data_IF_580950414995
#
_entry.id   IF_580950414995
#
_cell.length_a   1.000
_cell.length_b   1.000
_cell.length_c   1.000
_cell.angle_alpha   90.00
_cell.angle_beta   90.00
_cell.angle_gamma   90.00
#
_symmetry.space_group_name_H-M   'P 1'
#
loop_
_entity.id
_entity.type
_entity.pdbx_description
1 polymer ?
#
# COMPACT_ATOMS: atom_id res chain seq x y z
N UNK A 1 -25.77 64.89 -21.46
CA UNK A 1 -27.18 63.86 -21.06
C UNK A 1 -26.01 62.85 -20.19
N UNK A 2 -25.76 62.21 -18.93
CA UNK A 2 -25.81 61.71 -17.87
C UNK A 2 -24.05 60.94 -18.39
N UNK A 3 -23.55 60.46 -17.09
CA UNK A 3 -22.53 60.24 -16.71
C UNK A 3 -22.08 58.91 -17.19
N UNK A 4 -21.00 58.22 -16.96
CA UNK A 4 -19.95 57.39 -15.52
C UNK A 4 -18.77 56.79 -16.30
N UNK A 5 -17.52 57.07 -15.68
CA UNK A 5 -16.68 55.81 -14.63
C UNK A 5 -15.90 54.75 -15.49
N UNK A 6 -14.36 55.14 -14.99
CA UNK A 6 -13.66 54.49 -14.90
C UNK A 6 -12.11 54.60 -15.54
N UNK A 7 -11.20 54.34 -15.04
CA UNK A 7 -10.66 54.67 -13.62
C UNK A 7 -9.03 54.88 -13.26
N UNK A 8 -8.42 55.50 -12.61
CA UNK A 8 -7.25 56.15 -12.25
C UNK A 8 -6.91 54.55 -11.23
N UNK A 9 -5.48 54.63 -11.04
CA UNK A 9 -4.07 55.31 -10.93
C UNK A 9 -3.22 54.45 -10.04
N UNK A 10 -1.48 54.61 -9.74
CA UNK A 10 -0.85 54.76 -9.39
C UNK A 10 -0.66 53.40 -8.63
N UNK A 11 0.46 52.55 -9.01
CA UNK A 11 1.30 52.05 -7.59
C UNK A 11 2.78 51.54 -8.47
N UNK A 12 3.72 52.22 -8.79
CA UNK A 12 4.30 52.36 -8.19
C UNK A 12 4.47 52.35 -6.78
N UNK A 13 6.29 51.86 -6.20
CA UNK A 13 6.03 51.61 -4.36
C UNK A 13 5.75 50.39 -4.31
N UNK A 14 7.46 49.91 -4.26
CA UNK A 14 7.89 48.66 -3.10
C UNK A 14 8.61 47.99 -4.28
N UNK A 15 9.34 47.56 -4.78
CA UNK A 15 10.48 47.09 -4.96
C UNK A 15 11.74 47.69 -3.81
N UNK A 16 12.38 46.82 -3.21
CA UNK A 16 13.35 46.48 -2.33
C UNK A 16 12.13 46.51 -0.75
N UNK A 17 12.13 45.39 0.12
CA UNK A 17 12.62 45.46 1.56
C UNK A 17 12.97 43.93 1.58
N UNK A 18 14.62 44.02 2.03
CA UNK A 18 15.14 42.83 2.86
C UNK A 18 14.56 42.24 3.45
N UNK A 19 14.64 40.94 3.51
CA UNK A 19 14.65 40.23 5.15
C UNK A 19 14.18 39.34 5.63
N UNK A 20 14.49 37.60 5.95
CA UNK A 20 13.78 36.31 6.64
C UNK A 20 12.37 36.24 6.02
N UNK A 21 11.97 34.37 5.20
CA UNK A 21 12.40 33.95 6.36
C UNK A 21 13.10 32.61 5.61
N UNK A 22 14.14 31.97 6.18
CA UNK A 22 14.11 30.77 6.62
C UNK A 22 13.94 29.65 5.89
N UNK A 23 14.77 28.53 6.26
CA UNK A 23 14.86 27.21 5.53
C UNK A 23 13.78 26.50 4.45
N UNK A 24 14.47 26.58 3.07
CA UNK A 24 14.18 25.67 2.23
C UNK A 24 15.20 24.26 3.11
N UNK A 25 14.31 23.72 4.00
CA UNK A 25 15.02 22.46 4.17
C UNK A 25 14.64 21.91 2.97
N UNK A 26 15.32 21.63 2.16
CA UNK A 26 14.76 20.40 1.00
C UNK A 26 14.53 19.33 1.75
N UNK A 27 13.22 19.56 1.30
CA UNK A 27 12.69 18.03 2.45
C UNK A 27 12.84 16.56 1.21
N UNK A 28 13.89 16.50 1.71
CA UNK A 28 13.95 15.02 0.73
C UNK A 28 13.19 14.15 1.41
N UNK A 29 11.93 13.65 0.17
CA UNK A 29 10.90 13.28 0.94
C UNK A 29 10.98 12.14 1.28
N UNK A 30 11.63 11.50 2.54
CA UNK A 30 12.11 9.93 2.88
C UNK A 30 10.57 9.29 2.36
N UNK A 31 11.04 8.03 1.93
CA UNK A 31 9.84 7.66 1.68
C UNK A 31 8.58 7.16 2.19
N UNK A 32 7.72 8.10 2.11
CA UNK A 32 6.48 8.16 3.20
C UNK A 32 6.07 6.37 3.23
N UNK A 33 6.32 6.14 4.17
CA UNK A 33 5.87 4.89 4.50
C UNK A 33 5.25 4.14 4.74
N UNK A 34 4.91 3.29 3.81
CA UNK A 34 3.69 2.60 3.47
C UNK A 34 2.96 1.57 4.62
N UNK A 35 2.01 2.16 5.17
CA UNK A 35 1.37 2.67 6.02
C UNK A 35 1.01 0.80 5.94
N UNK A 36 1.42 0.39 7.12
CA UNK A 36 1.29 -1.27 7.22
C UNK A 36 -0.40 -1.78 7.17
N UNK A 37 -0.46 -2.67 6.44
CA UNK A 37 -1.68 -3.30 6.08
C UNK A 37 -2.12 -4.49 6.84
N UNK A 38 -2.96 -4.58 7.69
CA UNK A 38 -3.29 -6.12 7.72
C UNK A 38 -4.23 -6.89 7.15
N UNK A 39 -3.49 -7.89 6.77
CA UNK A 39 -4.62 -8.79 5.53
C UNK A 39 -4.38 -10.31 5.95
N UNK A 40 -5.09 -11.00 6.05
CA UNK A 40 -5.45 -12.32 6.22
C UNK A 40 -5.00 -13.29 5.24
N UNK A 41 -3.88 -13.97 5.48
CA UNK A 41 -3.04 -15.10 4.11
C UNK A 41 -3.60 -16.11 4.23
N UNK A 42 -4.47 -17.09 3.40
CA UNK A 42 -5.06 -18.47 3.83
C UNK A 42 -4.06 -19.31 3.90
N UNK A 43 -3.86 -20.45 4.42
CA UNK A 43 -3.13 -21.31 5.18
C UNK A 43 -2.42 -22.15 4.05
N UNK A 44 -3.15 -22.39 2.92
CA UNK A 44 -2.63 -23.37 1.87
C UNK A 44 -1.26 -22.12 1.09
N UNK A 45 -1.64 -20.81 1.05
CA UNK A 45 -0.69 -19.77 0.23
C UNK A 45 0.62 -19.87 1.50
N UNK A 46 0.01 -19.49 2.64
CA UNK A 46 1.46 -19.66 3.69
C UNK A 46 2.37 -20.98 3.45
N UNK A 47 1.49 -22.54 3.44
CA UNK A 47 2.81 -23.45 3.33
C UNK A 47 3.42 -23.13 1.93
N UNK A 48 2.55 -22.90 0.96
CA UNK A 48 3.55 -22.67 -0.04
C UNK A 48 4.40 -21.84 -0.08
N UNK A 49 4.60 -20.55 0.55
CA UNK A 49 5.08 -18.91 1.00
C UNK A 49 6.11 -19.89 2.04
N UNK A 50 6.37 -20.95 2.67
CA UNK A 50 7.04 -21.47 3.74
C UNK A 50 8.37 -22.26 2.66
N UNK A 51 7.67 -22.51 1.87
CA UNK A 51 8.63 -23.15 0.91
C UNK A 51 9.23 -22.72 -0.01
N UNK A 52 9.15 -21.15 -0.38
CA UNK A 52 10.03 -20.23 -1.18
C UNK A 52 11.51 -19.84 -0.12
N UNK A 53 12.49 -19.35 -1.05
CA UNK A 53 13.68 -19.08 -0.78
C UNK A 53 13.45 -17.44 -0.22
N UNK A 54 12.54 -16.89 -0.53
CA UNK A 54 12.23 -15.31 -0.14
C UNK A 54 12.39 -15.21 1.55
N UNK A 55 13.39 -14.77 1.98
CA UNK A 55 13.57 -14.41 3.47
C UNK A 55 12.78 -13.21 4.19
N UNK A 56 12.17 -12.49 3.49
CA UNK A 56 11.40 -11.17 3.84
C UNK A 56 10.42 -12.17 3.97
N UNK A 57 9.33 -12.63 3.40
CA UNK A 57 8.00 -13.18 3.06
C UNK A 57 8.29 -14.34 4.46
N UNK A 58 8.97 -15.60 4.62
CA UNK A 58 8.98 -16.43 5.63
C UNK A 58 9.20 -15.38 7.02
N UNK A 59 10.05 -14.28 6.83
CA UNK A 59 9.83 -13.49 8.13
C UNK A 59 8.79 -13.01 8.45
N UNK A 60 8.07 -12.48 7.91
CA UNK A 60 6.65 -12.07 7.74
C UNK A 60 5.63 -12.72 8.10
N UNK A 61 5.76 -14.13 7.18
CA UNK A 61 4.61 -15.12 8.00
C UNK A 61 5.00 -15.61 9.23
N UNK A 62 6.32 -15.71 9.70
CA UNK A 62 6.58 -15.78 11.13
C UNK A 62 6.40 -15.03 12.21
N UNK A 63 5.90 -13.85 11.92
CA UNK A 63 5.93 -12.76 12.81
C UNK A 63 3.86 -12.66 12.74
N UNK A 64 3.52 -13.21 11.70
CA UNK A 64 2.08 -13.26 11.68
C UNK A 64 1.64 -14.37 12.47
N UNK A 65 0.13 -13.82 13.04
CA UNK A 65 -0.53 -14.34 14.06
C UNK A 65 -1.18 -15.31 13.11
N UNK A 66 -1.16 -16.89 13.26
CA UNK A 66 -2.28 -17.80 12.90
C UNK A 66 -3.42 -17.66 13.58
N UNK A 67 -4.72 -18.08 12.79
CA UNK A 67 -5.38 -17.95 13.39
C UNK A 67 -6.81 -19.23 12.51
N UNK A 68 -7.07 -20.35 13.58
CA UNK A 68 -7.58 -20.86 13.31
C UNK A 68 -9.13 -20.96 12.17
N UNK A 69 -9.41 -21.67 11.40
CA UNK A 69 -10.78 -21.18 10.33
C UNK A 69 -11.07 -22.52 9.83
N UNK A 70 -12.31 -22.77 11.03
CA UNK A 70 -12.94 -24.42 10.44
C UNK A 70 -11.85 -25.70 10.24
N UNK A 71 -11.74 -26.30 9.09
CA UNK A 71 -11.08 -26.87 8.65
C UNK A 71 -9.35 -26.66 8.44
N UNK A 72 -8.92 -25.14 8.17
CA UNK A 72 -7.86 -24.69 7.85
C UNK A 72 -7.12 -23.67 8.99
N UNK A 73 -6.73 -22.59 8.25
CA UNK A 73 -6.15 -21.19 9.06
C UNK A 73 -5.69 -20.34 8.20
N UNK A 74 -5.64 -19.30 8.27
CA UNK A 74 -5.21 -17.86 7.65
C UNK A 74 -4.32 -17.76 8.79
N UNK A 75 -2.92 -17.13 8.23
CA UNK A 75 -2.33 -15.89 8.83
C UNK A 75 -2.16 -14.81 8.59
N UNK A 76 -2.92 -14.02 9.91
CA UNK A 76 -2.74 -12.44 9.71
C UNK A 76 -1.33 -11.79 9.83
N UNK A 77 -1.09 -11.06 8.93
CA UNK A 77 -0.29 -10.22 8.31
C UNK A 77 -0.30 -8.90 8.61
N UNK A 78 0.64 -8.15 9.43
CA UNK A 78 0.72 -6.70 8.84
C UNK A 78 2.11 -6.37 8.32
N UNK A 79 1.58 -5.84 7.14
CA UNK A 79 2.99 -5.42 5.85
C UNK A 79 2.50 -4.48 4.94
N UNK A 80 3.44 -3.87 4.35
CA UNK A 80 3.22 -2.84 3.07
C UNK A 80 2.74 -3.32 2.04
N UNK A 81 1.62 -2.72 1.62
CA UNK A 81 0.66 -3.53 0.43
C UNK A 81 1.39 -3.95 -0.75
N UNK A 82 3.04 -3.27 -1.03
CA UNK A 82 3.26 -3.58 -1.80
C UNK A 82 4.13 -4.99 -1.66
N UNK A 83 4.20 -4.93 -0.41
CA UNK A 83 5.07 -6.60 0.17
C UNK A 83 3.50 -7.63 0.01
N UNK A 84 2.81 -7.48 0.46
CA UNK A 84 0.97 -8.20 -0.17
C UNK A 84 1.05 -8.88 -1.09
N UNK A 85 1.32 -7.51 -2.25
CA UNK A 85 1.41 -7.57 -3.86
C UNK A 85 2.20 -8.81 -4.26
N UNK A 86 3.69 -8.30 -3.59
CA UNK A 86 4.65 -9.72 -4.02
C UNK A 86 4.66 -11.08 -3.76
N UNK A 87 4.11 -11.00 -2.05
CA UNK A 87 3.30 -12.63 -2.16
C UNK A 87 2.84 -13.09 -2.35
N UNK A 88 1.33 -12.24 -3.13
CA UNK A 88 0.51 -13.03 -4.09
C UNK A 88 1.08 -13.38 -5.35
N UNK A 89 1.88 -12.27 -6.00
CA UNK A 89 2.73 -13.12 -7.22
C UNK A 89 3.73 -14.22 -6.92
N UNK A 90 4.25 -14.51 -5.95
CA UNK A 90 4.94 -15.89 -5.82
C UNK A 90 4.24 -16.96 -5.34
N UNK A 91 2.54 -16.48 -5.29
CA UNK A 91 1.82 -17.66 -4.80
C UNK A 91 0.79 -17.99 -6.76
N UNK A 92 1.47 -17.24 -7.94
CA UNK A 92 0.46 -17.44 -9.20
C UNK A 92 0.87 -18.78 -9.49
N UNK A 93 1.54 -19.70 -8.83
CA UNK A 93 1.43 -21.34 -9.61
C UNK A 93 0.35 -21.88 -8.85
N UNK A 94 -0.29 -21.24 -7.62
CA UNK A 94 -1.35 -22.16 -7.25
C UNK A 94 -2.55 -21.61 -7.86
N UNK A 95 -2.74 -20.31 -8.46
CA UNK A 95 -3.87 -20.04 -9.53
C UNK A 95 -3.87 -20.64 -10.81
N UNK A 96 -2.73 -21.35 -11.24
CA UNK A 96 -3.00 -22.16 -12.35
C UNK A 96 -3.80 -23.08 -12.47
N UNK A 97 -4.25 -23.71 -13.64
CA UNK A 97 -4.97 -24.86 -14.43
C UNK A 97 -4.55 -26.11 -13.69
N UNK A 98 -3.23 -26.12 -13.69
CA UNK A 98 -2.80 -27.49 -12.83
C UNK A 98 -2.30 -27.70 -11.56
N UNK A 99 -2.79 -26.51 -10.58
CA UNK A 99 -3.37 -26.91 -9.00
C UNK A 99 -4.63 -27.28 -9.25
N UNK A 100 -4.31 -27.39 -7.21
CA UNK A 100 -5.99 -27.92 -6.67
C UNK A 100 -7.06 -26.89 -6.65
N UNK A 101 -7.94 -27.32 -6.74
CA UNK A 101 -9.26 -26.36 -6.58
C UNK A 101 -9.01 -25.41 -5.27
N UNK A 102 -9.09 -25.98 -4.11
CA UNK A 102 -8.49 -25.59 -2.98
C UNK A 102 -7.46 -23.92 -2.91
N UNK A 103 -6.26 -24.51 -3.52
CA UNK A 103 -5.24 -23.66 -4.43
C UNK A 103 -5.55 -22.43 -4.80
N UNK A 104 -6.45 -23.09 -6.03
CA UNK A 104 -7.09 -21.66 -6.79
C UNK A 104 -7.68 -20.75 -5.94
N UNK A 105 -8.66 -21.50 -4.67
CA UNK A 105 -9.57 -20.36 -4.15
C UNK A 105 -9.00 -19.43 -3.28
N UNK A 106 -7.86 -20.50 -2.63
CA UNK A 106 -6.95 -19.96 -1.44
C UNK A 106 -6.60 -18.03 -2.46
N UNK A 107 -5.70 -18.80 -3.82
CA UNK A 107 -5.10 -17.34 -4.47
C UNK A 107 -5.98 -16.29 -4.57
N UNK A 108 -7.54 -16.72 -5.17
CA UNK A 108 -8.34 -16.06 -5.02
C UNK A 108 -8.50 -14.97 -4.06
N UNK A 109 -9.21 -15.86 -2.86
CA UNK A 109 -9.65 -14.96 -1.51
C UNK A 109 -8.41 -14.11 -1.16
N UNK A 110 -7.08 -14.23 -1.18
CA UNK A 110 -6.09 -13.49 -0.71
C UNK A 110 -5.83 -11.99 -1.89
N UNK A 111 -6.02 -12.29 -3.59
CA UNK A 111 -6.13 -11.52 -3.95
C UNK A 111 -7.26 -10.18 -3.86
N UNK A 112 -8.72 -10.85 -3.46
CA UNK A 112 -9.65 -10.22 -3.02
C UNK A 112 -9.63 -9.29 -2.03
N UNK A 113 -8.85 -9.68 -0.69
CA UNK A 113 -8.67 -9.50 0.19
C UNK A 113 -7.52 -7.62 0.29
N UNK A 114 -6.56 -8.26 -0.91
CA UNK A 114 -5.83 -7.28 -1.03
C UNK A 114 -6.35 -5.83 -1.99
N UNK A 115 -7.39 -6.42 -2.77
CA UNK A 115 -7.83 -5.44 -3.74
C UNK A 115 -8.77 -4.65 -2.78
N UNK A 116 -9.67 -4.97 -1.89
CA UNK A 116 -10.49 -4.25 -0.55
C UNK A 116 -9.72 -3.53 -0.14
N UNK A 117 -8.33 -3.69 0.19
CA UNK A 117 -7.34 -2.96 0.88
C UNK A 117 -7.62 -1.38 0.41
N UNK A 118 -7.11 -2.36 -1.42
CA UNK A 118 -6.52 -1.15 -2.08
C UNK A 118 -7.66 0.13 -2.71
N UNK A 119 -8.70 -0.35 -2.38
CA UNK A 119 -9.65 0.39 -2.59
C UNK A 119 -10.31 1.39 -1.80
N UNK A 120 -9.86 1.41 -0.56
CA UNK A 120 -10.34 1.61 0.86
C UNK A 120 -9.62 3.14 0.75
N UNK A 121 -9.98 4.12 1.24
CA UNK A 121 -9.54 5.25 1.23
C UNK A 121 -8.87 5.72 2.22
#
# INVERSE_FOLDING_TARGET
MLDAAGAHDVRDILKELDGVTADVAGQEQAPEREQPHTIDVPGLLAEHLNATEVAEIREVLRGGRRIRRGQGYSVRVSAPLALHQAVLKQCAALADGGSTPAGRKAYRTYADRIAAVSTAP
#
